data_IF_951729581147
#
_entry.id   IF_951729581147
#
_cell.length_a   1.000
_cell.length_b   1.000
_cell.length_c   1.000
_cell.angle_alpha   90.00
_cell.angle_beta   90.00
_cell.angle_gamma   90.00
#
_symmetry.space_group_name_H-M   'P 1'
#
loop_
_entity.id
_entity.type
_entity.pdbx_description
1 polymer ?
#
# COMPACT_ATOMS: atom_id res chain seq x y z
N UNK A 1 -22.73 2.76 -0.58
CA UNK A 1 -23.49 2.02 0.78
C UNK A 1 -24.53 1.25 0.63
N UNK A 2 -25.63 1.26 0.34
CA UNK A 2 -26.90 0.10 -0.09
C UNK A 2 -26.24 -0.68 -0.88
N UNK A 3 -25.83 -0.70 -2.11
CA UNK A 3 -24.59 -1.84 -2.80
C UNK A 3 -23.48 -2.17 -2.54
N UNK A 4 -22.90 -1.83 -1.54
CA UNK A 4 -21.73 -2.43 -0.55
C UNK A 4 -22.49 -3.26 0.41
N UNK A 5 -23.30 -3.11 1.14
CA UNK A 5 -24.46 -3.74 2.14
C UNK A 5 -24.85 -4.60 1.24
N UNK A 6 -25.27 -4.48 0.05
CA UNK A 6 -26.13 -5.51 -0.63
C UNK A 6 -24.97 -7.05 -1.04
N UNK A 7 -23.81 -6.28 -1.39
CA UNK A 7 -22.54 -7.06 -1.77
C UNK A 7 -22.37 -7.69 -0.90
N UNK A 8 -22.05 -7.11 0.56
CA UNK A 8 -21.85 -8.08 1.58
C UNK A 8 -22.69 -8.84 2.19
N UNK A 9 -24.37 -8.31 1.72
CA UNK A 9 -25.08 -9.77 2.19
C UNK A 9 -25.21 -10.89 1.03
N UNK A 10 -24.87 -10.94 -0.42
CA UNK A 10 -24.38 -11.48 -0.90
C UNK A 10 -23.65 -12.63 -0.67
N UNK A 11 -22.28 -11.92 -0.44
CA UNK A 11 -21.37 -12.77 0.07
C UNK A 11 -21.57 -13.39 1.36
N UNK A 12 -22.05 -13.04 2.17
CA UNK A 12 -22.40 -14.09 3.43
C UNK A 12 -23.35 -14.48 2.78
N UNK A 13 -24.29 -14.73 2.16
CA UNK A 13 -25.38 -15.60 1.62
C UNK A 13 -24.56 -16.76 0.75
N UNK A 14 -23.57 -16.21 0.47
CA UNK A 14 -22.37 -17.45 -0.40
C UNK A 14 -21.47 -18.41 0.95
N UNK A 15 -21.87 -17.58 1.93
CA UNK A 15 -20.31 -18.24 2.83
C UNK A 15 -18.81 -17.56 3.02
N UNK A 16 -18.86 -16.40 1.96
CA UNK A 16 -17.61 -15.65 2.05
C UNK A 16 -17.25 -14.90 2.79
N UNK A 17 -16.68 -14.73 3.80
CA UNK A 17 -16.44 -14.26 4.69
C UNK A 17 -15.53 -13.16 4.17
N UNK A 18 -14.55 -13.36 3.61
CA UNK A 18 -13.51 -12.78 2.87
C UNK A 18 -14.21 -11.80 2.02
N UNK A 19 -15.23 -11.90 1.96
CA UNK A 19 -15.66 -11.09 0.65
C UNK A 19 -16.69 -9.99 1.48
N UNK A 20 -17.43 -10.64 2.86
CA UNK A 20 -17.99 -9.52 3.43
C UNK A 20 -16.90 -8.64 4.18
N UNK A 21 -16.12 -9.00 4.58
CA UNK A 21 -15.12 -8.35 5.72
C UNK A 21 -14.43 -7.11 4.60
N UNK A 22 -14.34 -7.33 3.27
CA UNK A 22 -14.02 -6.47 1.86
C UNK A 22 -14.94 -5.73 1.72
N UNK A 23 -16.41 -5.89 1.43
CA UNK A 23 -17.40 -4.66 1.13
C UNK A 23 -17.61 -4.04 2.57
N UNK A 24 -17.60 -4.52 3.82
CA UNK A 24 -17.32 -3.67 4.80
C UNK A 24 -16.45 -2.98 5.07
N UNK A 25 -15.40 -3.64 4.60
CA UNK A 25 -13.55 -2.66 5.09
C UNK A 25 -14.03 -1.50 3.45
N UNK A 26 -14.58 -1.59 2.73
CA UNK A 26 -14.71 -0.08 1.49
C UNK A 26 -15.82 0.85 2.13
N UNK A 27 -17.05 0.34 2.65
CA UNK A 27 -17.92 0.67 3.40
C UNK A 27 -17.52 1.47 4.84
N UNK A 28 -16.47 0.53 5.48
CA UNK A 28 -16.30 1.59 6.82
C UNK A 28 -15.01 2.56 6.13
N UNK A 29 -14.76 2.55 5.09
CA UNK A 29 -13.57 4.09 3.85
C UNK A 29 -13.86 4.12 3.43
N UNK A 30 -15.67 4.43 3.00
CA UNK A 30 -16.58 5.70 2.41
C UNK A 30 -16.66 6.67 2.99
N UNK A 31 -16.05 8.15 3.32
CA UNK A 31 -16.35 8.81 4.71
C UNK A 31 -17.68 9.96 4.32
N UNK A 32 -18.19 9.82 3.16
CA UNK A 32 -18.93 10.89 2.55
C UNK A 32 -20.35 10.53 2.12
N UNK A 33 -21.34 11.32 2.75
CA UNK A 33 -22.91 10.36 2.29
C UNK A 33 -22.96 10.79 0.80
N UNK A 34 -22.10 12.18 0.36
CA UNK A 34 -22.40 12.67 -1.00
C UNK A 34 -21.37 12.30 -1.96
N UNK A 35 -20.66 11.45 -2.11
CA UNK A 35 -19.99 11.28 -3.57
C UNK A 35 -19.95 10.21 -3.47
N UNK A 36 -20.98 9.70 -4.60
CA UNK A 36 -20.55 8.29 -5.52
C UNK A 36 -19.82 8.37 -6.17
N UNK A 37 -19.23 7.42 -6.34
CA UNK A 37 -17.99 6.74 -6.80
C UNK A 37 -18.62 7.07 -8.34
N UNK A 38 -17.86 7.28 -9.50
CA UNK A 38 -18.08 6.90 -11.48
C UNK A 38 -19.24 5.69 -11.01
N UNK A 39 -20.11 5.53 -11.24
CA UNK A 39 -20.61 4.29 -11.58
C UNK A 39 -20.10 3.32 -11.73
N UNK A 40 -19.27 3.51 -13.02
CA UNK A 40 -18.48 1.95 -14.05
C UNK A 40 -17.55 1.08 -12.38
N UNK A 41 -16.96 2.58 -12.38
CA UNK A 41 -15.81 2.37 -11.16
C UNK A 41 -16.22 1.35 -9.60
N UNK A 42 -17.55 2.27 -9.39
CA UNK A 42 -17.99 1.12 -8.02
C UNK A 42 -18.19 -0.21 -8.31
N UNK A 43 -19.31 0.00 -9.93
CA UNK A 43 -19.43 -1.53 -10.40
C UNK A 43 -18.19 -2.31 -10.54
N UNK A 44 -16.62 -1.83 -10.63
CA UNK A 44 -15.80 -2.90 -11.00
C UNK A 44 -14.90 -3.02 -9.73
N UNK A 45 -14.96 -2.81 -8.54
CA UNK A 45 -14.93 -2.75 -7.38
C UNK A 45 -15.52 -3.78 -6.72
N UNK A 46 -16.62 -3.97 -7.12
CA UNK A 46 -17.97 -4.89 -6.71
C UNK A 46 -17.42 -6.10 -7.88
N UNK A 47 -16.81 -6.25 -9.03
CA UNK A 47 -16.60 -7.19 -9.49
C UNK A 47 -15.75 -7.90 -9.32
N UNK A 48 -14.70 -7.16 -8.51
CA UNK A 48 -13.59 -7.70 -7.93
C UNK A 48 -13.15 -7.89 -6.51
N UNK A 49 -14.09 -7.66 -5.80
CA UNK A 49 -15.00 -8.40 -4.56
C UNK A 49 -15.11 -10.29 -5.36
N UNK A 50 -14.90 -11.30 -4.45
CA UNK A 50 -15.11 -12.33 -4.68
C UNK A 50 -16.49 -13.06 -5.14
N UNK A 51 -17.59 -11.87 -4.64
CA UNK A 51 -18.71 -12.44 -5.05
C UNK A 51 -19.15 -11.10 -5.81
N UNK A 52 -19.98 -11.26 -6.91
CA UNK A 52 -20.93 -10.57 -8.23
C UNK A 52 -22.32 -9.62 -8.20
N UNK A 53 -22.02 -8.82 -8.09
CA UNK A 53 -23.08 -8.06 -8.74
C UNK A 53 -23.71 -8.22 -9.91
N UNK A 54 -24.63 -8.89 -9.86
CA UNK A 54 -25.33 -9.09 -11.34
C UNK A 54 -25.14 -8.18 -12.55
N UNK A 55 -24.51 -8.65 -13.52
CA UNK A 55 -24.37 -7.90 -15.23
C UNK A 55 -23.23 -7.08 -15.60
N UNK A 56 -21.86 -7.21 -14.51
CA UNK A 56 -20.59 -6.96 -14.52
C UNK A 56 -19.59 -7.44 -15.27
N UNK A 57 -19.17 -6.83 -16.46
CA UNK A 57 -18.32 -7.21 -17.21
C UNK A 57 -16.63 -6.10 -17.44
N UNK A 58 -15.39 -6.84 -17.23
CA UNK A 58 -14.17 -6.39 -17.99
C UNK A 58 -13.31 -6.07 -17.42
N UNK A 59 -12.11 -6.04 -18.45
CA UNK A 59 -10.75 -6.68 -18.31
C UNK A 59 -9.31 -5.86 -17.47
N UNK A 60 -8.56 -6.46 -16.85
CA UNK A 60 -6.94 -5.98 -15.80
C UNK A 60 -6.25 -6.13 -17.07
N UNK A 61 -5.62 -4.81 -17.29
CA UNK A 61 -4.09 -4.77 -18.26
C UNK A 61 -3.21 -5.47 -17.13
N UNK A 62 -1.77 -5.95 -18.27
CA UNK A 62 -0.88 -6.37 -17.25
C UNK A 62 0.47 -5.77 -18.51
N UNK A 63 1.61 -4.97 -17.66
CA UNK A 63 2.47 -4.16 -18.75
C UNK A 63 3.85 -4.88 -17.83
N UNK A 64 4.97 -4.77 -18.57
CA UNK A 64 6.30 -5.17 -18.26
C UNK A 64 7.06 -4.17 -18.86
N UNK A 65 7.65 -3.63 -17.75
CA UNK A 65 8.45 -2.68 -17.34
C UNK A 65 10.07 -2.82 -17.20
N UNK A 66 10.61 -2.61 -18.07
CA UNK A 66 12.35 -2.55 -18.00
C UNK A 66 13.02 -1.44 -16.97
N UNK A 67 13.91 -1.75 -16.36
CA UNK A 67 14.88 -0.92 -15.42
C UNK A 67 16.02 -0.99 -15.94
N UNK A 68 16.46 0.27 -16.00
CA UNK A 68 17.88 -0.26 -17.00
C UNK A 68 18.97 0.79 -15.85
N UNK A 69 20.17 0.04 -15.63
CA UNK A 69 21.31 0.43 -14.72
C UNK A 69 22.07 1.85 -15.40
N UNK A 70 22.15 2.38 -13.96
CA UNK A 70 22.90 4.09 -14.33
C UNK A 70 23.62 4.32 -12.88
N UNK A 71 23.76 3.47 -12.25
CA UNK A 71 24.73 3.34 -11.18
C UNK A 71 25.38 2.28 -10.65
N UNK A 72 26.09 1.90 -9.75
CA UNK A 72 27.02 0.87 -9.54
C UNK A 72 26.40 -0.45 -8.51
N UNK A 73 25.14 -0.08 -8.64
CA UNK A 73 23.98 -1.20 -7.50
C UNK A 73 23.11 -1.68 -8.57
N UNK A 74 23.44 -2.74 -9.45
CA UNK A 74 22.57 -3.65 -9.99
C UNK A 74 21.23 -4.03 -9.79
N UNK A 75 20.32 -3.21 -10.20
CA UNK A 75 19.36 -3.98 -10.22
C UNK A 75 19.75 -4.94 -11.96
N UNK A 76 19.68 -6.16 -11.25
CA UNK A 76 20.81 -7.35 -12.28
C UNK A 76 19.45 -7.41 -12.87
N UNK A 77 19.43 -7.58 -14.56
CA UNK A 77 18.65 -8.15 -15.87
C UNK A 77 17.38 -8.32 -15.52
N UNK A 78 16.32 -8.27 -14.40
CA UNK A 78 15.44 -8.77 -14.32
C UNK A 78 14.51 -7.83 -14.34
N UNK A 79 13.50 -8.81 -15.49
CA UNK A 79 12.42 -8.32 -15.67
C UNK A 79 11.30 -8.08 -15.05
N UNK A 80 10.84 -7.07 -14.29
CA UNK A 80 9.94 -7.02 -13.08
C UNK A 80 8.59 -7.26 -14.09
N UNK A 81 7.63 -8.34 -13.04
CA UNK A 81 6.60 -8.39 -13.43
C UNK A 81 5.20 -6.88 -12.91
N UNK A 82 4.88 -6.37 -13.45
CA UNK A 82 4.16 -5.08 -13.06
C UNK A 82 3.18 -4.73 -13.33
N UNK A 83 1.95 -5.16 -12.54
CA UNK A 83 0.29 -4.91 -12.63
C UNK A 83 0.10 -3.32 -12.36
N UNK A 84 -0.12 -2.86 -13.38
CA UNK A 84 -0.10 -0.78 -12.67
C UNK A 84 -2.39 -0.50 -13.14
N UNK A 85 -2.66 -0.29 -11.59
CA UNK A 85 -4.41 -0.54 -11.17
C UNK A 85 -4.68 1.16 -11.83
N UNK A 86 -3.87 2.24 -11.82
CA UNK A 86 -3.61 3.27 -11.61
C UNK A 86 -2.58 4.46 -12.46
N UNK A 87 -2.94 4.99 -13.05
CA UNK A 87 -1.32 5.98 -13.93
C UNK A 87 -1.20 6.97 -13.04
N UNK A 88 -2.32 7.83 -13.05
CA UNK A 88 -2.27 8.89 -12.29
C UNK A 88 -3.30 9.46 -10.94
N UNK A 89 -2.43 9.64 -9.79
CA UNK A 89 -1.32 9.45 -9.23
C UNK A 89 -0.81 7.65 -9.53
N UNK A 90 -0.18 7.22 -9.66
CA UNK A 90 0.30 6.02 -10.00
C UNK A 90 0.07 4.98 -8.92
N UNK A 91 -0.40 3.85 -8.72
CA UNK A 91 -0.57 3.10 -7.88
C UNK A 91 -0.43 1.74 -9.05
N UNK A 92 0.54 0.55 -8.59
CA UNK A 92 1.24 -0.67 -9.53
C UNK A 92 1.99 -1.37 -8.22
N UNK A 93 1.72 -2.81 -8.71
CA UNK A 93 1.65 -3.68 -8.02
C UNK A 93 2.91 -4.39 -8.57
N UNK A 94 3.88 -4.76 -7.91
CA UNK A 94 5.64 -5.33 -8.19
C UNK A 94 5.28 -6.51 -7.59
N UNK A 95 5.06 -7.89 -8.70
CA UNK A 95 4.86 -9.07 -8.15
C UNK A 95 6.36 -10.09 -7.66
N UNK A 96 6.08 -10.18 -6.63
CA UNK A 96 7.96 -11.29 -6.38
C UNK A 96 9.14 -10.37 -6.25
N UNK A 97 8.25 -9.20 -5.84
CA UNK A 97 9.73 -8.38 -6.12
C UNK A 97 10.68 -8.61 -5.00
N UNK A 98 10.46 -9.50 -3.69
CA UNK A 98 11.31 -9.59 -2.52
C UNK A 98 11.56 -10.94 -2.62
N UNK A 99 12.52 -11.32 -1.87
CA UNK A 99 12.41 -12.95 -1.13
C UNK A 99 12.09 -12.92 -0.21
N UNK A 100 12.04 -14.28 0.37
CA UNK A 100 11.53 -14.36 1.84
C UNK A 100 13.26 -14.60 2.66
N UNK A 101 14.21 -14.94 1.81
CA UNK A 101 15.25 -14.73 2.96
C UNK A 101 15.69 -13.18 3.29
N UNK A 102 15.36 -12.06 2.39
CA UNK A 102 15.19 -10.73 2.75
C UNK A 102 14.27 -10.01 3.69
N UNK A 103 12.76 -10.63 3.41
CA UNK A 103 11.81 -10.41 4.80
C UNK A 103 12.09 -11.44 5.90
N UNK A 104 12.77 -12.43 5.95
CA UNK A 104 13.52 -13.05 7.11
C UNK A 104 14.32 -11.94 7.92
N UNK A 105 15.13 -11.37 6.90
CA UNK A 105 16.52 -10.66 7.71
C UNK A 105 16.00 -9.16 8.13
N UNK A 106 15.06 -8.77 7.20
CA UNK A 106 13.81 -7.27 8.23
C UNK A 106 13.38 -7.42 8.95
N UNK A 107 13.16 -9.13 9.64
CA UNK A 107 12.57 -9.02 10.83
C UNK A 107 13.68 -9.49 12.02
N UNK A 108 14.53 -10.03 11.27
CA UNK A 108 15.62 -10.18 11.96
C UNK A 108 16.04 -8.69 12.67
N UNK A 109 16.38 -7.56 12.38
CA UNK A 109 17.22 -6.92 11.65
C UNK A 109 16.15 -5.29 13.45
N UNK A 110 14.74 -6.04 12.70
CA UNK A 110 13.81 -5.64 14.27
C UNK A 110 13.76 -6.49 15.58
N UNK A 111 14.78 -7.67 15.58
CA UNK A 111 14.54 -8.13 16.92
C UNK A 111 13.32 -8.81 16.56
N UNK A 112 12.69 -9.74 15.79
CA UNK A 112 11.88 -10.44 16.03
C UNK A 112 10.30 -9.62 16.39
N UNK A 113 9.21 -10.35 15.98
CA UNK A 113 7.73 -9.91 16.20
C UNK A 113 7.26 -9.37 17.65
N UNK A 114 7.74 -9.28 18.42
CA UNK A 114 8.05 -9.25 20.33
C UNK A 114 8.86 -7.99 20.59
N UNK A 115 9.68 -7.28 19.48
CA UNK A 115 10.38 -6.14 19.81
C UNK A 115 9.31 -4.98 19.00
N UNK A 116 8.63 -5.15 18.26
CA UNK A 116 7.34 -4.49 17.52
C UNK A 116 6.33 -3.67 18.98
N UNK A 117 6.27 -2.55 19.03
CA UNK A 117 5.48 -1.77 19.74
C UNK A 117 3.73 -1.71 18.79
N UNK A 118 2.84 -2.01 20.29
CA UNK A 118 1.33 -1.93 19.90
C UNK A 118 1.57 0.02 19.01
N UNK A 119 0.74 -0.08 18.07
CA UNK A 119 0.89 1.26 16.80
C UNK A 119 -0.69 1.36 16.94
N UNK A 120 -0.80 2.13 18.19
CA UNK A 120 -2.52 3.08 17.90
C UNK A 120 -2.36 4.51 17.89
N UNK A 121 -2.43 4.82 16.45
CA UNK A 121 -2.50 5.96 16.41
C UNK A 121 -4.45 6.26 16.51
N UNK A 122 -4.33 7.53 17.43
CA UNK A 122 -5.68 7.83 18.32
C UNK A 122 -5.75 8.67 16.80
N UNK A 123 -7.45 9.20 16.36
CA UNK A 123 -7.60 10.15 15.78
C UNK A 123 -8.01 11.08 16.60
N UNK A 124 -8.31 12.60 16.01
CA UNK A 124 -8.12 13.79 16.44
C UNK A 124 -10.01 13.46 17.31
N UNK A 125 -10.65 12.52 16.73
CA UNK A 125 -12.14 12.13 17.40
C UNK A 125 -12.22 11.13 18.68
N UNK A 126 -10.98 10.79 18.86
CA UNK A 126 -10.60 9.60 20.01
C UNK A 126 -11.21 8.24 19.70
N UNK A 127 -11.08 7.72 18.25
CA UNK A 127 -11.57 6.41 18.01
C UNK A 127 -9.58 5.61 17.90
N UNK A 128 -9.63 4.30 17.76
CA UNK A 128 -8.68 3.78 17.82
C UNK A 128 -8.67 3.72 16.30
N UNK A 129 -7.38 4.58 15.40
CA UNK A 129 -7.35 4.35 14.15
C UNK A 129 -6.98 3.41 13.05
N UNK A 130 -5.75 2.85 13.86
CA UNK A 130 -4.73 1.44 13.90
C UNK A 130 -4.62 0.59 14.67
N UNK A 131 -4.78 -0.72 14.19
CA UNK A 131 -5.13 -2.21 15.53
C UNK A 131 -3.38 -2.86 14.53
N UNK A 132 -2.41 -2.30 14.78
CA UNK A 132 -1.29 -3.43 14.61
C UNK A 132 -0.38 -3.42 15.62
N UNK A 133 0.96 -4.01 15.58
CA UNK A 133 2.24 -3.32 15.91
C UNK A 133 3.06 -2.83 15.16
N UNK A 134 4.05 -2.11 15.20
CA UNK A 134 5.24 -2.01 14.38
C UNK A 134 6.57 -0.91 14.96
N UNK A 135 7.45 -1.26 13.97
CA UNK A 135 8.83 -0.43 14.72
C UNK A 135 9.24 -0.07 13.31
N UNK A 136 10.03 1.21 13.54
CA UNK A 136 10.86 1.50 12.62
C UNK A 136 12.22 1.28 12.56
N UNK A 137 12.90 0.61 11.57
CA UNK A 137 14.34 0.29 11.73
C UNK A 137 15.23 2.06 11.12
N UNK A 138 16.06 2.03 11.99
CA UNK A 138 17.15 2.86 12.00
C UNK A 138 18.13 3.00 10.60
N UNK A 139 18.44 3.94 9.97
CA UNK A 139 18.50 3.87 9.05
C UNK A 139 20.27 3.37 8.93
N UNK A 140 20.67 3.77 10.12
CA UNK A 140 22.25 2.93 10.30
C UNK A 140 22.03 1.39 10.34
N UNK A 141 21.03 0.91 11.29
CA UNK A 141 21.03 -0.67 10.79
C UNK A 141 20.86 -1.22 9.46
N UNK A 142 19.82 -0.34 8.65
CA UNK A 142 19.59 -0.61 7.66
C UNK A 142 20.66 -0.67 6.60
N UNK A 143 21.55 0.27 6.79
CA UNK A 143 23.25 0.65 5.96
C UNK A 143 24.22 -0.20 6.28
N UNK A 144 24.06 -1.06 7.46
CA UNK A 144 24.94 -1.96 8.24
C UNK A 144 24.63 -3.01 7.11
N UNK A 145 23.85 -3.57 6.97
CA UNK A 145 23.46 -5.11 6.45
C UNK A 145 23.36 -4.92 5.16
N UNK A 146 24.14 -5.28 4.03
CA UNK A 146 24.13 -5.56 2.60
C UNK A 146 22.86 -5.79 1.77
N UNK A 147 22.34 -6.84 2.67
CA UNK A 147 20.63 -7.27 2.10
C UNK A 147 20.11 -6.83 2.35
N UNK A 148 19.77 -5.36 3.85
CA UNK A 148 19.25 -4.32 3.47
C UNK A 148 18.76 -3.46 2.97
N UNK A 149 20.80 -2.72 2.82
CA UNK A 149 20.90 -1.53 2.10
C UNK A 149 20.29 -1.63 0.67
N UNK A 150 20.77 -3.41 -0.01
CA UNK A 150 20.26 -3.62 -1.23
C UNK A 150 18.86 -3.12 -1.52
N UNK A 151 18.38 -4.06 -0.63
CA UNK A 151 17.00 -4.24 -0.79
C UNK A 151 16.08 -2.93 -1.07
N UNK A 152 16.45 -1.80 0.14
CA UNK A 152 15.92 -0.52 0.52
C UNK A 152 16.30 0.51 -0.88
N UNK A 153 17.65 0.47 -1.68
CA UNK A 153 17.67 0.86 -2.52
C UNK A 153 17.22 0.21 -3.84
N UNK A 154 16.82 -0.91 -4.09
CA UNK A 154 15.98 -1.11 -5.50
C UNK A 154 14.71 -1.02 -5.02
N UNK A 155 13.80 -0.64 -3.93
CA UNK A 155 12.38 -0.37 -3.60
C UNK A 155 12.63 1.38 -4.27
N UNK A 156 13.45 2.31 -3.90
CA UNK A 156 13.57 3.45 -3.65
C UNK A 156 14.15 3.33 -5.85
N UNK A 157 14.24 2.77 -6.36
CA UNK A 157 14.93 2.86 -7.57
C UNK A 157 13.96 2.53 -8.31
N UNK A 158 13.09 1.06 -7.90
CA UNK A 158 11.79 1.09 -8.65
C UNK A 158 10.50 1.89 -8.37
N UNK A 159 10.48 2.60 -7.10
CA UNK A 159 9.63 3.48 -7.01
C UNK A 159 9.80 4.87 -7.78
N UNK A 160 11.21 5.57 -7.74
CA UNK A 160 11.27 6.66 -8.91
C UNK A 160 11.22 6.12 -10.23
N UNK A 161 10.85 5.22 -10.65
CA UNK A 161 10.90 5.12 -12.15
C UNK A 161 9.15 4.91 -12.53
N UNK A 162 8.91 4.06 -11.80
CA UNK A 162 6.86 3.97 -11.87
C UNK A 162 6.40 5.30 -11.36
N UNK A 163 6.82 5.76 -10.66
CA UNK A 163 6.03 7.06 -10.25
C UNK A 163 6.67 8.49 -11.33
N UNK A 164 7.78 8.29 -11.99
CA UNK A 164 8.44 9.14 -12.00
C UNK A 164 8.56 10.47 -11.19
N UNK A 165 8.84 10.45 -10.07
CA UNK A 165 9.22 11.48 -9.44
C UNK A 165 10.56 11.37 -8.70
N UNK A 166 11.49 12.66 -8.37
CA UNK A 166 12.80 12.70 -8.19
C UNK A 166 12.33 12.52 -6.57
N UNK A 167 12.31 11.28 -6.39
CA UNK A 167 12.61 10.95 -4.89
C UNK A 167 14.21 11.37 -3.87
N UNK A 168 14.00 11.81 -2.79
CA UNK A 168 14.89 11.71 -1.95
C UNK A 168 16.04 10.80 -1.55
N UNK A 169 16.92 10.33 -2.33
CA UNK A 169 18.00 9.33 -1.52
C UNK A 169 18.71 9.60 -0.04
N UNK A 170 19.19 11.13 -0.06
CA UNK A 170 19.99 11.47 0.95
C UNK A 170 19.53 11.61 2.41
N UNK A 171 18.32 11.73 2.47
CA UNK A 171 17.56 11.69 3.83
C UNK A 171 16.52 10.46 3.82
N UNK A 172 16.65 9.19 3.74
CA UNK A 172 15.26 9.01 3.50
C UNK A 172 14.72 8.16 4.80
N UNK A 173 13.55 8.43 5.17
CA UNK A 173 12.60 8.32 6.31
C UNK A 173 13.28 6.79 6.90
N UNK A 174 13.50 6.11 8.39
CA UNK A 174 13.64 4.85 8.54
C UNK A 174 12.32 4.03 7.73
N UNK A 175 12.91 3.00 7.53
CA UNK A 175 11.54 1.85 7.07
C UNK A 175 10.78 1.26 8.49
N UNK A 176 9.82 0.74 7.91
CA UNK A 176 8.87 0.83 8.78
C UNK A 176 8.05 -0.53 8.82
N UNK A 177 8.59 -1.45 9.73
CA UNK A 177 8.06 -2.60 9.77
C UNK A 177 6.66 -2.89 10.59
N UNK A 178 5.67 -3.11 10.32
CA UNK A 178 4.44 -3.26 10.79
C UNK A 178 3.67 -4.81 10.60
N UNK A 179 3.14 -4.90 11.54
CA UNK A 179 2.12 -6.39 11.95
C UNK A 179 1.33 -6.48 12.21
N UNK A 180 -0.13 -7.24 11.86
CA UNK A 180 -1.32 -7.36 11.62
C UNK A 180 -1.40 -8.65 12.18
N UNK A 181 -1.16 -9.27 13.32
CA UNK A 181 -1.36 -10.67 14.02
C UNK A 181 -2.62 -10.76 14.89
N UNK A 182 -3.27 -10.22 14.92
CA UNK A 182 -4.90 -10.40 15.53
C UNK A 182 -6.16 -10.86 14.44
N UNK A 183 -6.62 -11.30 14.61
CA UNK A 183 -8.28 -11.21 13.97
C UNK A 183 -8.69 -9.98 14.12
N UNK A 184 -8.93 -8.99 13.26
CA UNK A 184 -9.65 -7.94 13.64
C UNK A 184 -8.16 -6.38 13.35
N UNK A 185 -7.23 -6.77 13.23
CA UNK A 185 -6.25 -6.02 13.15
C UNK A 185 -6.16 -5.26 11.79
N UNK A 186 -6.04 -3.74 11.59
CA UNK A 186 -6.70 -3.07 10.63
C UNK A 186 -5.72 -1.98 10.18
N UNK A 187 -6.05 -1.13 9.66
CA UNK A 187 -5.36 0.35 9.33
C UNK A 187 -6.68 1.15 9.19
N UNK A 188 -7.11 2.14 9.40
CA UNK A 188 -8.75 2.49 8.59
C UNK A 188 -8.26 3.56 7.73
N UNK A 189 -8.77 4.49 7.16
CA UNK A 189 -8.38 5.19 5.91
C UNK A 189 -7.46 6.30 6.26
N UNK A 190 -6.48 6.24 5.88
CA UNK A 190 -5.71 7.75 6.46
C UNK A 190 -4.78 7.95 4.57
N UNK A 191 -3.89 9.14 4.98
CA UNK A 191 -3.06 9.29 4.23
C UNK A 191 -1.81 9.65 4.48
N UNK A 192 -0.66 8.76 4.00
CA UNK A 192 0.82 8.53 4.46
C UNK A 192 1.36 10.26 4.41
N UNK A 193 1.28 10.69 3.08
CA UNK A 193 1.31 12.43 3.52
C UNK A 193 0.10 13.34 3.04
N UNK A 194 0.09 14.68 2.29
CA UNK A 194 -0.57 15.09 2.70
C UNK A 194 -2.06 14.71 1.50
N UNK A 195 -3.15 14.95 1.60
CA UNK A 195 -4.71 14.43 0.66
C UNK A 195 -5.11 15.83 0.67
N UNK A 196 -4.79 17.03 0.49
CA UNK A 196 -5.37 17.79 0.30
C UNK A 196 -6.17 18.90 -0.69
N UNK A 197 -5.04 18.24 -1.90
CA UNK A 197 -5.21 18.78 -3.47
C UNK A 197 -4.23 20.06 -3.57
N UNK A 198 -3.65 20.11 -2.28
CA UNK A 198 -3.13 21.65 -2.43
C UNK A 198 -1.56 21.20 -2.87
N UNK A 199 -0.59 22.77 -2.71
CA UNK A 199 0.77 22.66 -3.17
C UNK A 199 1.31 21.77 -2.62
N UNK A 200 2.05 21.08 -3.25
CA UNK A 200 3.23 20.33 -2.76
C UNK A 200 4.06 21.55 -2.25
N UNK A 201 5.25 20.95 -1.03
CA UNK A 201 5.81 21.69 -0.32
C UNK A 201 7.04 20.84 -0.15
N UNK A 202 8.59 20.99 -0.64
CA UNK A 202 9.95 20.22 -0.29
C UNK A 202 9.44 19.57 0.95
N UNK A 203 10.23 18.46 0.68
CA UNK A 203 10.25 17.38 2.18
C UNK A 203 8.76 16.95 3.05
N UNK A 204 7.82 17.16 2.07
CA UNK A 204 6.48 16.20 2.33
C UNK A 204 6.89 15.32 1.61
N UNK A 205 5.97 14.14 2.06
CA UNK A 205 6.25 12.38 1.31
C UNK A 205 4.77 12.92 0.04
N UNK A 206 5.68 11.87 -1.22
CA UNK A 206 5.47 12.01 -2.30
C UNK A 206 5.01 10.67 -2.86
N UNK A 207 5.47 9.57 -2.34
CA UNK A 207 5.02 8.05 -2.83
C UNK A 207 5.62 7.39 -1.39
N UNK A 208 4.75 6.32 -1.57
CA UNK A 208 5.56 5.09 -0.57
C UNK A 208 5.39 3.73 -1.51
N UNK A 209 6.19 2.55 -0.96
CA UNK A 209 6.25 1.56 -1.15
C UNK A 209 5.94 0.51 -0.28
N UNK A 210 5.12 -0.16 -0.11
CA UNK A 210 4.67 -1.45 0.81
C UNK A 210 5.35 -2.89 0.23
N UNK A 211 6.26 -3.52 0.91
CA UNK A 211 7.16 -4.46 0.54
C UNK A 211 6.04 -5.49 1.25
N UNK A 212 5.39 -6.58 0.76
CA UNK A 212 4.36 -7.78 1.77
C UNK A 212 5.17 -8.91 1.65
N UNK A 213 5.86 -8.97 3.07
CA UNK A 213 6.57 -10.15 3.65
C UNK A 213 5.78 -11.55 4.27
N UNK A 214 4.76 -11.21 4.59
CA UNK A 214 3.44 -11.93 4.83
C UNK A 214 2.46 -11.25 4.71
N UNK A 215 1.66 -12.22 4.03
CA UNK A 215 -0.11 -12.25 3.55
C UNK A 215 -0.94 -12.87 4.01
N UNK A 216 -2.02 -12.30 4.62
CA UNK A 216 -2.94 -13.21 5.45
C UNK A 216 -3.61 -14.05 4.67
N UNK A 217 -4.27 -15.52 5.04
CA UNK A 217 -4.99 -16.40 4.71
C UNK A 217 -5.93 -15.85 4.05
N UNK A 218 -7.11 -15.08 4.92
CA UNK A 218 -8.50 -14.11 4.63
C UNK A 218 -7.95 -12.87 5.40
N UNK A 219 -8.91 -11.37 4.70
CA UNK A 219 -8.73 -10.29 4.80
C UNK A 219 -7.32 -9.50 4.41
N UNK A 220 -7.13 -8.36 5.12
CA UNK A 220 -5.86 -7.78 5.18
C UNK A 220 -5.51 -7.12 3.93
N UNK A 221 -6.33 -6.77 2.83
CA UNK A 221 -5.92 -6.05 1.31
C UNK A 221 -5.72 -5.11 2.03
N UNK A 222 -4.94 -4.18 1.23
CA UNK A 222 -4.54 -3.01 1.01
C UNK A 222 -5.88 -2.20 -0.01
N UNK A 223 -6.65 -1.37 0.13
CA UNK A 223 -7.65 -0.38 -0.20
C UNK A 223 -7.43 0.79 -0.37
N UNK A 224 -7.91 1.42 -1.86
CA UNK A 224 -7.33 2.61 -2.09
C UNK A 224 -9.28 3.03 -2.03
N UNK A 225 -9.47 4.42 -1.62
CA UNK A 225 -10.64 4.93 -0.90
C UNK A 225 -11.58 5.11 -2.40
N UNK A 226 -11.09 6.35 -3.21
CA UNK A 226 -11.53 7.32 -4.36
C UNK A 226 -11.70 6.32 -5.44
N UNK A 227 -10.84 5.16 -5.69
CA UNK A 227 -11.02 3.92 -6.78
C UNK A 227 -11.43 2.93 -6.81
N UNK A 228 -11.46 2.55 -5.42
CA UNK A 228 -12.12 1.48 -4.83
C UNK A 228 -11.24 0.41 -5.35
N UNK A 229 -10.10 0.70 -5.45
CA UNK A 229 -8.99 -0.30 -5.56
C UNK A 229 -8.65 -1.47 -4.55
N UNK A 230 -8.59 -2.51 -4.80
CA UNK A 230 -8.21 -3.55 -3.50
C UNK A 230 -6.56 -4.39 -4.74
N UNK A 231 -6.02 -4.03 -3.48
CA UNK A 231 -5.05 -4.68 -3.59
C UNK A 231 -4.94 -5.58 -2.63
N UNK A 232 -4.79 -7.56 -4.08
CA UNK A 232 -4.70 -8.57 -2.62
C UNK A 232 -2.97 -9.13 -2.75
N UNK A 233 -1.98 -8.86 -2.55
CA UNK A 233 -0.96 -8.74 -3.12
C UNK A 233 -0.44 -10.32 -2.76
N UNK A 234 0.44 -11.10 -2.74
CA UNK A 234 1.54 -12.31 -2.32
C UNK A 234 2.44 -11.88 -1.83
N UNK A 235 2.82 -12.88 -0.82
CA UNK A 235 4.25 -12.86 0.20
C UNK A 235 5.63 -12.20 -1.02
N UNK A 236 5.91 -11.57 -0.94
CA UNK A 236 7.04 -10.84 -1.82
C UNK A 236 6.95 -9.68 -2.73
N UNK A 237 5.71 -9.51 -2.77
CA UNK A 237 5.00 -8.53 -3.90
C UNK A 237 5.37 -7.24 -2.81
N UNK A 238 5.24 -6.18 -3.60
CA UNK A 238 5.57 -4.68 -3.31
C UNK A 238 4.72 -4.03 -4.07
N UNK A 239 3.93 -3.20 -3.36
CA UNK A 239 2.52 -2.34 -3.64
C UNK A 239 3.26 -0.84 -3.78
N UNK A 240 3.82 0.10 -4.70
CA UNK A 240 4.05 1.29 -4.84
C UNK A 240 2.51 2.64 -5.59
N UNK A 241 2.92 3.42 -4.58
CA UNK A 241 1.43 4.44 -5.20
C UNK A 241 2.04 6.21 -4.38
N UNK A 242 1.58 6.48 -5.61
CA UNK A 242 2.18 8.03 -5.49
C UNK A 242 1.20 8.81 -4.64
N UNK A 243 1.54 10.15 -4.72
CA UNK A 243 0.50 11.23 -4.54
C UNK A 243 0.42 12.36 -5.13
N UNK A 244 1.90 12.58 -6.08
CA UNK A 244 1.58 13.96 -7.01
C UNK A 244 1.09 13.91 -7.75
N UNK A 245 0.14 15.10 -7.93
CA UNK A 245 -0.56 15.04 -9.77
C UNK A 245 -0.12 16.67 -10.00
N UNK A 246 1.24 16.37 -11.15
CA UNK A 246 1.95 17.53 -11.26
C UNK A 246 2.26 18.30 -9.79
N UNK A 247 2.01 19.43 -10.05
CA UNK A 247 2.50 20.23 -8.71
C UNK A 247 2.34 20.57 -7.28
N UNK A 248 0.65 19.13 -7.29
CA UNK A 248 -0.66 19.29 -6.25
C UNK A 248 -0.42 17.99 -6.17
N UNK A 249 -0.16 18.31 -4.50
CA UNK A 249 -0.35 16.49 -3.90
C UNK A 249 -2.05 16.07 -4.33
N UNK A 250 -2.37 14.82 -4.44
CA UNK A 250 -3.48 14.42 -4.46
C UNK A 250 -4.40 14.56 -3.65
N UNK A 251 -5.76 14.68 -4.00
CA UNK A 251 -6.85 14.77 -3.01
C UNK A 251 -7.05 13.27 -2.26
N UNK A 252 -7.93 12.76 -2.08
CA UNK A 252 -8.81 11.29 -1.59
C UNK A 252 -8.30 10.09 -2.77
N UNK A 253 -7.74 10.59 -3.85
CA UNK A 253 -7.20 9.37 -4.48
C UNK A 253 -5.75 9.13 -3.52
N UNK A 254 -5.13 9.47 -2.77
CA UNK A 254 -4.00 9.22 -2.44
C UNK A 254 -4.20 8.11 -0.55
N UNK A 255 -6.18 8.22 -0.18
CA UNK A 255 -6.19 7.86 0.85
C UNK A 255 -6.60 6.59 0.81
N UNK A 256 -6.03 5.49 1.76
CA UNK A 256 -5.89 4.17 1.64
C UNK A 256 -6.02 3.33 3.10
N UNK A 257 -6.10 2.32 2.91
CA UNK A 257 -6.48 1.53 4.13
C UNK A 257 -5.76 0.52 4.05
N UNK A 258 -5.84 -0.88 5.35
CA UNK A 258 -5.31 -1.69 5.29
C UNK A 258 -6.86 -2.65 5.97
N UNK A 259 -7.58 -3.25 5.58
CA UNK A 259 -8.45 -4.16 5.62
C UNK A 259 -8.11 -4.94 7.04
N UNK A 260 -9.50 -5.54 7.63
CA UNK A 260 -9.18 -6.63 8.81
C UNK A 260 -8.22 -7.40 8.05
N UNK A 261 -7.43 -8.08 8.88
CA UNK A 261 -6.85 -9.65 8.73
C UNK A 261 -7.85 -10.66 9.68
N UNK A 262 -8.66 -11.68 9.02
CA UNK A 262 -9.90 -12.25 9.23
C UNK A 262 -8.69 -13.96 9.60
N UNK A 263 -8.16 -14.17 8.96
CA UNK A 263 -7.30 -15.10 9.04
C UNK A 263 -5.54 -15.42 8.33
N UNK A 264 -4.41 -15.92 10.09
CA UNK A 264 -3.81 -15.85 9.54
C UNK A 264 -3.04 -14.57 10.46
N UNK A 265 -2.40 -14.27 9.14
CA UNK A 265 -1.02 -12.68 9.68
C UNK A 265 -0.70 -12.39 8.64
N UNK A 266 -0.43 -10.81 8.73
CA UNK A 266 -0.01 -9.82 7.95
C UNK A 266 1.29 -9.37 8.28
N UNK A 267 2.45 -9.25 7.71
CA UNK A 267 3.64 -8.07 8.02
C UNK A 267 4.18 -7.32 6.49
N UNK A 268 4.37 -6.19 6.82
CA UNK A 268 4.64 -5.26 6.00
C UNK A 268 6.01 -4.89 6.33
N UNK A 269 6.76 -3.98 5.26
CA UNK A 269 7.59 -2.75 5.48
C UNK A 269 7.21 -1.91 4.31
N UNK A 270 7.36 -0.93 5.17
CA UNK A 270 6.74 0.25 4.35
C UNK A 270 8.37 1.25 4.62
N UNK A 271 7.96 2.03 3.45
CA UNK A 271 9.33 3.21 3.02
C UNK A 271 8.47 3.86 2.73
N UNK A 272 8.53 5.17 3.29
CA UNK A 272 7.82 6.63 2.36
C UNK A 272 9.06 7.47 2.13
N UNK A 273 8.81 8.28 1.04
CA UNK A 273 9.71 9.07 0.26
C UNK A 273 9.03 10.45 0.02
N UNK A 274 9.71 11.24 0.66
CA UNK A 274 9.97 12.70 -0.11
C UNK A 274 10.38 13.01 -1.43
N UNK A 275 9.72 14.23 -2.00
CA UNK A 275 10.90 15.09 -2.64
C UNK A 275 11.84 15.55 -2.57
N UNK A 276 13.10 15.27 -3.71
CA UNK A 276 14.11 16.46 -3.34
C UNK A 276 13.47 17.77 -3.55
N UNK A 277 14.55 18.12 -2.71
CA UNK A 277 14.17 19.81 -2.89
C UNK A 277 15.18 20.74 -4.36
N UNK A 278 14.34 21.10 -4.94
CA UNK A 278 14.96 21.59 -5.61
C UNK A 278 15.58 22.60 -5.18
N UNK A 279 17.10 22.82 -5.57
CA UNK A 279 17.56 23.98 -5.36
C UNK A 279 17.28 25.32 -6.68
N UNK A 280 16.48 26.27 -5.02
CA UNK A 280 16.15 27.59 -5.77
C UNK A 280 17.25 28.24 -6.23
N UNK A 281 18.12 28.38 -6.95
CA UNK A 281 19.09 28.84 -7.56
C UNK A 281 18.45 29.46 -8.69
#
# INVERSE_FOLDING_TARGET
LAALTAAAEDCASRGDAAGVAFARCIEDSAPFPNFLLPRPMFDEALRNASCRLPGASSAMRRHSVGVSSESNCSLEDRKLDVEVFREHPPVALIKSFASNAACARLLEAAGGFENLSDAVAKGAAGGFYRRSSSKNLANQVLEADETLRSLRYQMFKVTGELTRYKLNWTSPEPLNIAAYRKPGDEYRPHCDGRCGGDRHRPGERVATSILYCQVPAEGGHTTFTMDSLKIGPDQGDMLVFGYLIGQTMARQEAEHSACPVLAGGKWIATQWYAEEAEDQV
#
